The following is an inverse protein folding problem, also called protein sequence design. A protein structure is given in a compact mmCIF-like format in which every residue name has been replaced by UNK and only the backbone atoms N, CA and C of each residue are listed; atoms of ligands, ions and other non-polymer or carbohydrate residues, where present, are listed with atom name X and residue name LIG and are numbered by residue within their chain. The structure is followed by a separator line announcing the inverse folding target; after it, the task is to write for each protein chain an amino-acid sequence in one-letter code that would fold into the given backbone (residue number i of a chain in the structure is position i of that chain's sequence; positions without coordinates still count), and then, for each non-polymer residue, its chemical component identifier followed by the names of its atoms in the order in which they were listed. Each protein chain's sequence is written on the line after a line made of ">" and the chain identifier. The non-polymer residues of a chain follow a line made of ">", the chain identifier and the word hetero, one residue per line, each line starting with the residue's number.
data_IF_306403958042
#
_entry.id   IF_306403958042
#
_cell.length_a   1.000
_cell.length_b   1.000
_cell.length_c   1.000
_cell.angle_alpha   90.00
_cell.angle_beta   90.00
_cell.angle_gamma   90.00
#
_symmetry.space_group_name_H-M   'P 1'
#
loop_
_entity.id
_entity.type
_entity.pdbx_description
1 polymer ?
#
# COMPACT_ATOMS: atom_id res chain seq x y z
N UNK A 1 -17.23 18.56 13.72
CA UNK A 1 -16.24 18.01 12.19
C UNK A 1 -17.10 17.97 10.67
N UNK A 2 -16.73 18.51 9.82
CA UNK A 2 -17.15 18.57 8.57
C UNK A 2 -15.90 17.84 7.88
N UNK A 3 -16.91 16.95 7.45
CA UNK A 3 -16.53 16.10 6.48
C UNK A 3 -16.88 16.49 5.09
N UNK A 4 -15.56 16.88 4.34
CA UNK A 4 -15.66 17.57 3.17
C UNK A 4 -15.15 15.63 1.95
N UNK A 5 -16.31 15.85 1.18
CA UNK A 5 -16.24 15.05 0.53
C UNK A 5 -16.45 15.76 -1.08
N UNK A 6 -15.47 14.97 -2.00
CA UNK A 6 -15.13 15.67 -3.33
C UNK A 6 -14.56 14.45 -3.97
N UNK A 7 -14.08 14.49 -5.64
CA UNK A 7 -13.21 13.99 -6.05
C UNK A 7 -12.27 13.08 -5.39
N UNK A 8 -11.58 11.85 -6.08
CA UNK A 8 -10.48 11.25 -5.40
C UNK A 8 -9.62 12.06 -6.08
N UNK A 9 -9.19 12.45 -7.29
CA UNK A 9 -7.88 13.50 -7.98
C UNK A 9 -8.12 14.49 -6.81
N UNK A 10 -9.18 15.70 -6.98
CA UNK A 10 -9.53 16.68 -6.63
C UNK A 10 -8.47 16.78 -4.81
N UNK A 11 -9.02 15.58 -3.89
CA UNK A 11 -8.44 15.73 -2.91
C UNK A 11 -6.73 14.74 -2.92
N UNK A 12 -6.24 14.18 -3.85
CA UNK A 12 -5.47 13.80 -4.05
C UNK A 12 -4.21 15.06 -3.82
N UNK A 13 -4.33 15.74 -4.98
CA UNK A 13 -3.61 17.26 -5.65
C UNK A 13 -3.79 17.97 -4.56
N UNK A 14 -4.99 18.21 -3.83
CA UNK A 14 -4.89 18.91 -2.17
C UNK A 14 -3.80 17.97 -1.54
N UNK A 15 -3.51 16.75 -1.28
CA UNK A 15 -2.93 16.12 -0.06
C UNK A 15 -1.58 16.01 -0.45
N UNK A 16 -0.73 16.23 -2.43
CA UNK A 16 0.02 16.51 -2.50
C UNK A 16 1.06 17.79 -2.13
N UNK A 17 0.08 19.30 -1.57
CA UNK A 17 0.70 20.19 -1.35
C UNK A 17 0.49 20.80 0.38
N UNK A 18 1.58 20.50 0.80
CA UNK A 18 1.39 21.04 2.25
C UNK A 18 0.55 22.45 2.84
N UNK A 19 0.30 23.47 1.84
CA UNK A 19 -0.47 24.08 2.58
C UNK A 19 -1.84 24.36 1.96
N UNK A 20 -2.25 22.96 1.27
CA UNK A 20 -3.72 22.44 1.30
C UNK A 20 -4.01 20.52 1.89
N UNK A 21 -2.71 20.66 2.03
CA UNK A 21 -3.73 19.07 2.90
C UNK A 21 -3.98 19.08 3.62
N UNK A 22 -5.41 17.97 3.84
CA UNK A 22 -5.55 17.67 4.68
C UNK A 22 -5.37 17.01 6.38
N UNK A 23 -5.86 17.34 7.40
CA UNK A 23 -4.68 16.66 8.53
C UNK A 23 -5.09 15.22 8.34
N UNK A 24 -5.89 14.65 8.02
CA UNK A 24 -6.07 13.27 7.88
C UNK A 24 -6.81 12.86 5.95
N UNK A 25 -6.16 12.11 5.74
CA UNK A 25 -6.34 11.53 4.14
C UNK A 25 -6.94 9.69 4.53
N UNK A 26 -7.98 9.84 4.11
CA UNK A 26 -8.15 8.24 3.89
C UNK A 26 -7.93 7.41 2.43
N UNK A 27 -7.59 6.64 2.53
CA UNK A 27 -6.62 5.88 1.20
C UNK A 27 -6.15 4.30 1.47
N UNK A 28 -6.82 4.23 0.19
CA UNK A 28 -6.27 2.70 -0.17
C UNK A 28 -5.11 2.54 -1.22
N UNK A 29 -4.28 1.32 -1.07
CA UNK A 29 -3.27 1.11 -1.98
C UNK A 29 -3.27 -0.61 -2.26
N UNK A 30 -2.87 -0.48 -3.22
CA UNK A 30 -2.80 -1.76 -4.04
C UNK A 30 -1.07 -2.07 -4.49
N UNK A 31 -0.46 -2.63 -4.04
CA UNK A 31 1.05 -3.20 -4.65
C UNK A 31 1.24 -2.98 -6.04
N UNK A 32 2.25 -2.74 -6.76
CA UNK A 32 2.50 -2.71 -7.92
C UNK A 32 2.90 -3.94 -8.09
N UNK A 33 4.10 -4.61 -7.08
CA UNK A 33 4.44 -6.02 -7.15
C UNK A 33 4.06 -6.73 -5.84
N UNK A 34 4.38 -7.75 -5.49
CA UNK A 34 3.73 -8.76 -4.49
C UNK A 34 5.22 -8.55 -3.75
N UNK A 35 5.37 -8.01 -3.26
CA UNK A 35 6.50 -7.17 -2.18
C UNK A 35 5.93 -6.39 -1.63
N UNK A 36 6.27 -6.53 0.17
CA UNK A 36 6.32 -5.58 1.28
C UNK A 36 7.28 -4.03 0.91
N UNK A 37 8.00 -4.15 0.54
CA UNK A 37 8.88 -3.69 -0.07
C UNK A 37 8.19 -2.01 -0.79
N UNK A 38 7.22 -2.37 -1.76
CA UNK A 38 6.90 -1.78 -2.33
C UNK A 38 5.78 -0.85 -1.82
N UNK A 39 5.51 -0.95 -0.63
CA UNK A 39 4.33 -0.56 0.11
C UNK A 39 5.48 0.38 0.71
N UNK A 40 6.23 -0.19 0.97
CA UNK A 40 6.80 1.07 2.40
C UNK A 40 7.89 1.95 1.65
N UNK A 41 8.29 2.12 0.40
CA UNK A 41 9.16 2.51 -0.55
C UNK A 41 8.30 3.78 -1.12
N UNK A 42 6.80 3.32 -1.34
CA UNK A 42 5.64 4.30 -1.95
C UNK A 42 5.11 5.06 -1.16
N UNK A 43 4.69 4.60 0.20
CA UNK A 43 4.35 5.33 1.39
C UNK A 43 4.82 6.00 2.29
N UNK A 44 5.98 5.69 2.61
CA UNK A 44 6.59 5.90 4.36
C UNK A 44 8.31 5.88 3.94
N UNK A 45 9.02 6.04 2.95
CA UNK A 45 10.13 6.12 2.55
C UNK A 45 9.90 7.86 2.47
N UNK A 46 10.92 8.86 3.03
CA UNK A 46 11.33 10.18 3.02
C UNK A 46 11.32 10.68 1.25
N UNK A 47 10.28 11.34 1.29
CA UNK A 47 10.16 11.63 -0.40
C UNK A 47 10.08 13.52 -0.28
N UNK A 48 11.30 14.43 -1.37
CA UNK A 48 11.24 15.64 -1.07
C UNK A 48 9.72 16.48 -1.53
N UNK A 49 9.71 15.72 -2.49
CA UNK A 49 8.29 15.79 -3.77
C UNK A 49 7.39 14.37 -3.19
N UNK A 50 6.55 14.54 -2.75
CA UNK A 50 6.17 13.28 -1.83
C UNK A 50 4.93 13.10 -3.07
N UNK A 51 4.88 11.97 -3.76
CA UNK A 51 3.96 11.37 -5.05
C UNK A 51 2.91 10.66 -4.19
N UNK A 52 3.16 9.19 -2.81
CA UNK A 52 2.49 8.73 -2.70
C UNK A 52 1.84 8.88 -0.62
N UNK A 53 3.31 9.10 -0.47
CA UNK A 53 3.84 9.41 0.99
C UNK A 53 2.70 10.58 1.61
N UNK A 54 1.45 10.38 1.34
CA UNK A 54 0.75 11.80 1.42
C UNK A 54 0.84 11.96 3.21
N UNK A 55 1.37 11.19 3.78
CA UNK A 55 1.55 11.57 5.39
C UNK A 55 2.86 12.30 5.35
N UNK A 56 3.51 12.85 4.75
CA UNK A 56 4.93 13.48 4.66
C UNK A 56 6.30 13.06 5.69
N UNK A 57 5.76 11.38 6.09
CA UNK A 57 6.49 10.42 6.84
C UNK A 57 7.85 10.99 6.46
N UNK A 58 8.44 11.31 7.62
CA UNK A 58 10.53 11.11 7.06
C UNK A 58 11.03 10.49 8.17
N UNK A 59 11.76 9.65 7.99
CA UNK A 59 12.64 8.99 9.30
C UNK A 59 13.88 8.16 8.08
N UNK A 60 14.90 8.67 8.62
CA UNK A 60 16.17 7.56 7.98
C UNK A 60 16.23 6.40 9.02
N UNK A 61 16.14 5.98 9.46
CA UNK A 61 15.64 4.64 10.22
C UNK A 61 14.89 3.71 9.05
N UNK A 62 13.83 4.14 9.23
CA UNK A 62 12.75 3.21 8.10
C UNK A 62 13.52 3.22 6.85
N UNK A 63 13.78 4.73 5.80
CA UNK A 63 14.61 4.35 4.65
C UNK A 63 15.50 3.43 4.30
N UNK A 64 16.30 3.17 5.86
CA UNK A 64 17.72 2.34 5.57
C UNK A 64 16.95 1.39 6.17
N UNK A 65 16.02 0.89 6.68
CA UNK A 65 15.49 -0.50 7.27
C UNK A 65 14.99 -0.90 5.82
N UNK A 66 14.20 -0.18 5.19
CA UNK A 66 13.27 -0.89 4.03
C UNK A 66 14.60 -1.03 2.76
N UNK A 67 15.39 -0.38 2.48
CA UNK A 67 16.42 -0.40 1.58
C UNK A 67 16.97 -2.09 2.09
N UNK A 68 17.29 -2.10 2.60
CA UNK A 68 17.77 -3.36 3.62
C UNK A 68 16.97 -4.51 3.00
N UNK A 69 16.00 -4.62 4.22
CA UNK A 69 15.42 -5.36 3.46
C UNK A 69 14.72 -5.61 2.32
N UNK A 70 14.82 -4.90 1.32
CA UNK A 70 14.43 -4.81 -0.29
C UNK A 70 15.80 -5.80 -0.50
N UNK A 71 16.90 -5.08 -0.60
CA UNK A 71 18.02 -5.98 -0.99
C UNK A 71 18.26 -7.59 -0.41
N UNK A 72 17.30 -8.06 0.66
CA UNK A 72 17.40 -9.32 1.52
C UNK A 72 16.24 -10.27 0.92
N UNK A 73 15.04 -9.87 0.01
CA UNK A 73 14.04 -10.13 -0.10
C UNK A 73 14.09 -11.52 -0.50
N UNK A 74 15.04 -11.70 -1.74
CA UNK A 74 15.51 -12.71 -2.24
C UNK A 74 16.23 -13.75 -1.94
N UNK A 75 17.46 -13.06 -1.24
CA UNK A 75 18.74 -14.31 -0.23
C UNK A 75 18.46 -14.57 0.79
N UNK A 76 17.76 -13.45 1.47
CA UNK A 76 17.87 -14.09 3.31
C UNK A 76 16.46 -13.34 3.41
N UNK A 77 15.21 -14.49 2.92
CA UNK A 77 13.86 -13.99 3.02
C UNK A 77 13.60 -13.85 4.07
N UNK A 78 13.55 -14.60 4.88
CA UNK A 78 13.23 -14.36 6.56
C UNK A 78 14.21 -12.95 7.64
N UNK A 79 15.36 -12.95 6.87
CA UNK A 79 15.96 -11.77 7.49
C UNK A 79 15.08 -10.49 6.93
N UNK A 80 14.73 -9.87 5.89
CA UNK A 80 13.94 -9.24 5.42
C UNK A 80 12.37 -9.29 6.07
N UNK A 81 12.03 -10.44 6.22
CA UNK A 81 10.55 -10.23 6.81
C UNK A 81 10.71 -9.70 8.22
N UNK A 82 12.05 -10.18 9.24
CA UNK A 82 11.98 -9.49 10.48
C UNK A 82 12.50 -8.18 10.20
N UNK A 83 13.06 -7.81 9.53
CA UNK A 83 13.22 -6.27 9.09
C UNK A 83 11.15 -5.56 8.68
N UNK A 84 11.19 -5.96 8.05
CA UNK A 84 9.64 -5.51 7.31
C UNK A 84 8.77 -5.65 8.78
N UNK A 85 8.87 -6.21 10.16
CA UNK A 85 8.01 -6.22 11.13
C UNK A 85 8.15 -5.22 11.80
N UNK A 86 10.19 -5.07 12.05
CA UNK A 86 10.46 -3.87 12.90
C UNK A 86 10.07 -2.37 12.09
N UNK A 87 10.31 -2.10 10.85
CA UNK A 87 9.22 -1.25 10.46
C UNK A 87 8.45 -0.94 10.76
N UNK A 88 7.49 -2.02 10.80
CA UNK A 88 5.73 -1.85 10.79
C UNK A 88 5.65 -1.35 12.43
N UNK A 89 6.63 -1.84 13.27
CA UNK A 89 6.54 -1.33 14.71
C UNK A 89 6.76 0.10 15.18
N UNK A 90 7.93 0.62 13.94
CA UNK A 90 7.85 1.93 14.30
C UNK A 90 6.71 3.07 13.44
N UNK A 91 6.47 2.31 12.28
CA UNK A 91 5.42 3.32 11.71
C UNK A 91 4.19 3.21 12.73
N UNK A 92 3.95 2.41 13.25
CA UNK A 92 2.71 2.16 14.75
C UNK A 92 2.71 3.05 16.04
N UNK A 93 4.20 3.32 16.56
CA UNK A 93 4.79 3.76 17.46
C UNK A 93 4.93 5.54 16.98
N UNK A 94 5.10 5.51 16.10
CA UNK A 94 5.08 7.03 14.90
C UNK A 94 3.91 7.31 14.63
N UNK A 95 2.88 6.78 14.89
CA UNK A 95 1.43 6.87 14.40
C UNK A 95 0.78 7.25 13.08
N UNK A 96 1.83 7.02 12.26
CA UNK A 96 1.88 7.78 10.79
C UNK A 96 0.65 6.88 10.15
N UNK A 97 0.31 5.85 10.51
CA UNK A 97 -1.21 5.68 9.98
C UNK A 97 -1.98 4.83 10.70
N UNK A 98 -2.90 4.63 10.18
CA UNK A 98 -4.12 4.17 11.38
C UNK A 98 -4.76 3.04 10.39
N UNK A 99 -4.40 1.65 10.60
CA UNK A 99 -5.06 0.77 10.14
C UNK A 99 -6.67 0.51 9.84
N UNK A 100 -7.34 1.23 9.02
CA UNK A 100 -8.59 0.86 9.24
C UNK A 100 -9.41 -0.70 8.78
N UNK A 101 -9.15 -0.84 7.46
CA UNK A 101 -10.38 -2.20 7.08
C UNK A 101 -8.86 -2.56 6.17
N UNK A 102 -9.15 -4.22 6.39
CA UNK A 102 -8.82 -4.63 5.17
C UNK A 102 -10.39 -4.85 4.54
N UNK A 103 -10.22 -5.28 2.87
CA UNK A 103 -11.00 -5.27 2.33
C UNK A 103 -11.01 -6.62 1.37
N UNK A 104 -12.13 -7.42 1.83
CA UNK A 104 -12.81 -8.30 0.95
C UNK A 104 -12.62 -8.67 -0.42
N UNK A 105 -12.53 -8.91 -1.52
CA UNK A 105 -12.97 -8.37 -2.95
C UNK A 105 -14.05 -9.65 -3.11
N UNK A 106 -14.90 -9.55 -3.39
CA UNK A 106 -16.47 -10.36 -3.56
C UNK A 106 -16.52 -10.25 -5.26
N UNK A 107 -15.79 -11.74 -5.58
CA UNK A 107 -16.55 -11.53 -7.53
C UNK A 107 -17.77 -12.41 -8.08
N UNK A 108 -18.77 -12.37 -8.63
CA UNK A 108 -19.69 -12.64 -9.02
C UNK A 108 -19.41 -13.47 -10.41
N UNK A 109 -20.16 -14.83 -10.64
CA UNK A 109 -19.65 -15.54 -12.62
C UNK A 109 -20.33 -16.14 -12.90
N UNK A 110 -21.04 -16.66 -13.82
CA UNK A 110 -22.04 -17.50 -14.16
C UNK A 110 -21.73 -19.22 -13.80
N UNK A 111 -22.68 -19.65 -13.56
CA UNK A 111 -22.37 -21.19 -12.88
C UNK A 111 -21.38 -22.08 -13.89
N UNK A 112 -21.36 -21.69 -15.22
CA UNK A 112 -21.04 -22.20 -16.13
C UNK A 112 -19.38 -21.58 -16.61
N UNK A 113 -18.80 -20.67 -16.06
CA UNK A 113 -17.38 -19.95 -15.96
C UNK A 113 -16.69 -21.20 -14.79
N UNK A 114 -15.51 -21.78 -15.20
CA UNK A 114 -14.44 -21.65 -13.93
C UNK A 114 -13.01 -21.59 -13.85
N UNK A 115 -12.84 -21.74 -13.35
CA UNK A 115 -11.01 -21.33 -13.25
C UNK A 115 -10.39 -20.03 -12.95
N UNK A 116 -11.71 -19.42 -12.05
CA UNK A 116 -11.34 -18.12 -11.29
C UNK A 116 -10.99 -18.05 -9.81
N UNK A 117 -9.48 -18.02 -10.17
CA UNK A 117 -8.63 -17.73 -8.91
C UNK A 117 -8.28 -16.18 -8.03
N UNK A 118 -8.30 -16.11 -7.07
CA UNK A 118 -8.09 -14.74 -5.97
C UNK A 118 -6.56 -14.93 -6.63
N UNK A 119 -5.96 -13.32 -6.85
CA UNK A 119 -4.64 -13.52 -6.20
C UNK A 119 -4.66 -12.19 -5.85
N UNK A 120 -4.18 -12.28 -4.21
CA UNK A 120 -3.77 -10.95 -3.72
C UNK A 120 -3.03 -9.91 -4.04
N UNK A 121 -2.17 -10.54 -4.95
CA UNK A 121 -1.18 -9.40 -5.05
C UNK A 121 -1.87 -8.46 -6.30
N UNK A 122 -2.61 -8.68 -7.07
CA UNK A 122 -3.23 -8.28 -8.25
C UNK A 122 -4.81 -8.24 -7.90
N UNK A 123 -5.32 -7.25 -8.68
CA UNK A 123 -6.92 -6.92 -8.43
C UNK A 123 -7.32 -7.11 -10.04
N UNK A 124 -6.37 -7.74 -10.81
CA UNK A 124 -6.91 -8.10 -12.39
C UNK A 124 -7.17 -9.71 -12.33
N UNK A 125 -8.34 -10.02 -12.80
CA UNK A 125 -9.03 -11.38 -13.08
C UNK A 125 -7.59 -11.63 -14.46
N UNK A 126 -7.23 -13.11 -14.20
CA UNK A 126 -6.78 -13.62 -15.46
C UNK A 126 -7.29 -14.01 -16.15
N UNK A 127 -8.02 -13.88 -17.16
CA UNK A 127 -8.76 -14.34 -18.34
C UNK A 127 -8.09 -15.88 -19.09
N UNK A 128 -6.75 -16.04 -18.86
CA UNK A 128 -6.09 -17.41 -18.90
C UNK A 128 -6.56 -18.98 -18.81
N UNK A 129 -7.05 -18.21 -17.57
CA UNK A 129 -7.27 -18.82 -16.04
C UNK A 129 -8.77 -19.86 -16.70
N UNK A 130 -10.03 -18.97 -17.04
CA UNK A 130 -11.05 -19.09 -17.39
C UNK A 130 -11.38 -20.19 -18.14
N UNK A 131 -12.33 -21.11 -18.24
CA UNK A 131 -12.73 -22.04 -19.07
C UNK A 131 -14.40 -21.97 -18.96
N UNK A 132 -14.90 -22.00 -19.89
CA UNK A 132 -16.62 -22.38 -19.66
C UNK A 132 -16.77 -23.82 -20.29
N UNK A 133 -17.35 -24.27 -18.97
CA UNK A 133 -18.19 -25.73 -19.17
C UNK A 133 -19.31 -26.11 -19.62
#
# INVERSE_FOLDING_TARGET
>A
MYKRQGLWSTNWDKAKNLDTAPNIISMAWWPTVSSPSDWLFALYNSQENPLFNLSYYSNSVVDSLTRKAWELETTEPKVAQDLYKEIQNILIDDCVVIPAVDVNVSSVRKKKISGLKSNPAYSTIFVYDLSRN
#
